data_IF_068377456318
#
_entry.id   IF_068377456318
#
_cell.length_a   1.000
_cell.length_b   1.000
_cell.length_c   1.000
_cell.angle_alpha   90.00
_cell.angle_beta   90.00
_cell.angle_gamma   90.00
#
_symmetry.space_group_name_H-M   'P 1'
#
loop_
_entity.id
_entity.type
_entity.pdbx_description
1 polymer ?
#
# COMPACT_ATOMS: atom_id res chain seq x y z
N UNK A 1 -16.83 0.60 10.13
CA UNK A 1 -16.16 -0.18 11.53
C UNK A 1 -17.22 -0.71 12.27
N UNK A 2 -17.37 -1.98 12.83
CA UNK A 2 -17.78 -2.50 13.81
C UNK A 2 -16.80 -2.94 15.26
N UNK A 3 -17.15 -2.65 16.33
CA UNK A 3 -16.68 -2.65 17.86
C UNK A 3 -17.53 -3.79 18.60
N UNK A 4 -16.92 -4.77 18.96
CA UNK A 4 -17.60 -5.79 20.00
C UNK A 4 -16.56 -5.70 21.37
N UNK A 5 -17.09 -5.36 22.56
CA UNK A 5 -16.45 -5.78 23.70
C UNK A 5 -17.03 -7.10 24.27
N UNK A 6 -15.76 -8.10 24.79
CA UNK A 6 -16.54 -9.20 26.21
C UNK A 6 -15.82 -9.25 26.43
N UNK A 7 -15.58 -9.34 27.82
CA UNK A 7 -14.83 -10.56 28.41
C UNK A 7 -13.66 -9.63 29.02
N UNK A 8 -13.29 -7.83 28.52
CA UNK A 8 -12.37 -7.24 28.59
C UNK A 8 -11.63 -7.59 27.44
N UNK A 9 -12.19 -8.01 26.62
CA UNK A 9 -11.62 -8.10 25.32
C UNK A 9 -12.36 -7.22 24.08
N UNK A 10 -11.65 -6.50 23.15
CA UNK A 10 -12.46 -5.50 22.11
C UNK A 10 -11.95 -5.88 20.66
N UNK A 11 -12.70 -6.48 20.13
CA UNK A 11 -12.29 -7.08 18.68
C UNK A 11 -12.89 -5.61 17.63
N UNK A 12 -11.96 -5.59 17.34
CA UNK A 12 -12.64 -4.45 15.78
C UNK A 12 -12.37 -4.87 14.75
N UNK A 13 -13.64 -4.71 13.52
CA UNK A 13 -13.82 -5.06 12.33
C UNK A 13 -13.81 -4.02 11.19
N UNK A 14 -12.75 -3.68 10.59
CA UNK A 14 -13.17 -2.65 9.57
C UNK A 14 -12.92 -3.74 8.07
N UNK A 15 -14.44 -3.19 8.09
CA UNK A 15 -15.09 -3.37 6.61
C UNK A 15 -15.04 -1.99 5.72
N UNK A 16 -14.66 -2.91 4.41
CA UNK A 16 -13.56 -1.76 3.14
C UNK A 16 -14.91 -1.85 1.70
N UNK A 17 -14.65 -0.67 1.09
CA UNK A 17 -15.50 -0.77 0.17
C UNK A 17 -14.26 -1.38 -0.98
N UNK A 18 -15.34 -2.05 -2.09
CA UNK A 18 -14.70 -2.80 -3.29
C UNK A 18 -13.57 -1.66 -3.57
N UNK A 19 -12.12 -2.36 -3.54
CA UNK A 19 -10.92 -1.85 -4.59
C UNK A 19 -10.85 -1.76 -5.80
N UNK A 20 -11.89 -2.43 -6.63
CA UNK A 20 -11.82 -2.10 -7.85
C UNK A 20 -13.08 -1.81 -8.96
N UNK A 21 -13.04 -1.10 -9.72
CA UNK A 21 -13.89 -0.36 -10.14
C UNK A 21 -13.60 -0.56 -11.51
N UNK A 22 -14.70 -1.40 -12.26
CA UNK A 22 -14.29 -1.78 -13.58
C UNK A 22 -13.10 -2.49 -13.59
N UNK A 23 -12.42 -2.30 -14.88
CA UNK A 23 -11.39 -3.38 -14.71
C UNK A 23 -9.91 -2.39 -14.42
N UNK A 24 -10.33 -1.61 -13.52
CA UNK A 24 -8.93 -0.21 -12.57
C UNK A 24 -9.45 -0.68 -10.91
N UNK A 25 -7.79 0.02 -10.42
CA UNK A 25 -8.04 0.11 -9.17
C UNK A 25 -8.92 1.40 -8.72
N UNK A 26 -9.77 1.45 -7.87
CA UNK A 26 -10.48 3.01 -7.36
C UNK A 26 -9.66 3.78 -6.45
N UNK A 27 -8.58 4.25 -7.06
CA UNK A 27 -7.17 4.96 -6.32
C UNK A 27 -8.37 5.82 -5.13
N UNK A 28 -9.64 6.67 -5.20
CA UNK A 28 -9.83 6.92 -4.12
C UNK A 28 -10.89 6.91 -3.21
N UNK A 29 -11.39 5.09 -3.47
CA UNK A 29 -11.38 4.30 -2.02
C UNK A 29 -10.01 3.94 -1.37
N UNK A 30 -9.19 3.68 -1.96
CA UNK A 30 -7.51 3.73 -1.19
C UNK A 30 -7.47 4.88 -0.86
N UNK A 31 -7.31 5.81 -0.96
CA UNK A 31 -6.99 7.13 -0.13
C UNK A 31 -7.91 7.40 0.84
N UNK A 32 -9.31 7.00 0.76
CA UNK A 32 -10.09 7.33 1.97
C UNK A 32 -9.93 5.88 3.18
N UNK A 33 -9.49 5.00 2.41
CA UNK A 33 -9.06 3.61 3.48
C UNK A 33 -7.59 4.24 4.11
N UNK A 34 -7.15 4.97 3.49
CA UNK A 34 -5.41 5.16 4.13
C UNK A 34 -6.11 6.25 5.03
N UNK A 35 -7.14 7.30 5.05
CA UNK A 35 -7.18 7.81 5.90
C UNK A 35 -7.60 7.54 7.16
N UNK A 36 -8.68 7.03 6.89
CA UNK A 36 -9.48 6.10 7.97
C UNK A 36 -8.48 5.32 8.82
N UNK A 37 -7.52 4.46 8.26
CA UNK A 37 -6.80 3.90 8.98
C UNK A 37 -5.45 4.81 9.71
N UNK A 38 -5.28 6.25 9.51
CA UNK A 38 -4.58 6.49 9.82
C UNK A 38 -4.65 6.54 11.17
N UNK A 39 -3.10 6.39 11.72
CA UNK A 39 -3.27 6.19 13.52
C UNK A 39 -3.83 5.18 13.90
N UNK A 40 -4.14 4.08 13.79
CA UNK A 40 -4.88 2.60 13.59
C UNK A 40 -4.02 1.82 13.19
N UNK A 41 -3.55 0.67 14.16
CA UNK A 41 -3.02 -0.70 14.69
C UNK A 41 -3.48 -1.33 13.39
N UNK A 42 -2.87 -1.96 12.49
CA UNK A 42 -3.79 -3.29 11.87
C UNK A 42 -3.04 -4.83 12.59
N UNK A 43 -3.88 -5.33 12.62
CA UNK A 43 -3.30 -6.56 13.94
C UNK A 43 -3.27 -7.25 12.79
N UNK A 44 -4.63 -7.84 11.66
CA UNK A 44 -4.33 -8.62 11.14
C UNK A 44 -5.08 -8.31 9.46
N UNK A 45 -4.83 -8.87 8.24
CA UNK A 45 -5.43 -8.68 7.21
C UNK A 45 -6.21 -9.31 7.13
N UNK A 46 -7.30 -9.63 6.44
CA UNK A 46 -8.22 -10.77 5.51
C UNK A 46 -8.39 -10.11 3.72
N UNK A 47 -7.90 -10.72 3.47
CA UNK A 47 -7.84 -11.05 1.94
C UNK A 47 -8.86 -11.74 1.46
N UNK A 48 -9.97 -11.43 1.24
CA UNK A 48 -11.28 -11.69 0.81
C UNK A 48 -11.38 -12.11 -0.51
N UNK A 49 -11.48 -13.28 -0.97
CA UNK A 49 -12.06 -13.82 -2.59
C UNK A 49 -12.81 -15.18 -2.08
N UNK A 50 -13.35 -14.93 -3.72
CA UNK A 50 -14.66 -16.17 -3.80
C UNK A 50 -13.87 -17.07 -4.37
N UNK A 51 -14.30 -18.35 -3.77
CA UNK A 51 -13.86 -19.98 -4.04
C UNK A 51 -14.69 -20.10 -5.45
N UNK A 52 -15.80 -20.13 -5.55
CA UNK A 52 -16.41 -20.19 -7.36
C UNK A 52 -16.01 -19.40 -8.34
N UNK A 53 -14.91 -18.44 -8.16
CA UNK A 53 -14.26 -17.74 -9.06
C UNK A 53 -13.20 -18.41 -9.83
N UNK A 54 -13.55 -18.59 -11.63
CA UNK A 54 -12.73 -19.47 -11.95
C UNK A 54 -11.00 -18.84 -12.59
N UNK A 55 -10.99 -17.67 -12.06
CA UNK A 55 -9.83 -16.90 -12.92
C UNK A 55 -9.14 -15.67 -11.61
N UNK A 56 -7.92 -15.56 -11.80
CA UNK A 56 -6.78 -15.24 -10.85
C UNK A 56 -6.37 -14.44 -11.96
N UNK A 57 -6.61 -13.01 -12.32
CA UNK A 57 -5.97 -12.22 -13.20
C UNK A 57 -5.23 -11.19 -12.99
N UNK A 58 -4.89 -10.11 -13.74
CA UNK A 58 -3.83 -9.13 -13.34
C UNK A 58 -4.38 -7.90 -12.65
N UNK A 59 -5.69 -7.78 -12.01
CA UNK A 59 -6.44 -6.87 -11.83
C UNK A 59 -6.51 -7.43 -10.13
N UNK A 60 -6.02 -8.60 -10.06
CA UNK A 60 -5.63 -9.31 -8.67
C UNK A 60 -4.34 -8.70 -8.62
N UNK A 61 -3.27 -9.37 -8.91
CA UNK A 61 -2.33 -8.51 -8.85
C UNK A 61 -1.79 -7.42 -8.81
N UNK A 62 -2.43 -6.74 -9.06
CA UNK A 62 -2.85 -4.98 -8.80
C UNK A 62 -2.90 -4.47 -7.91
N UNK A 63 -4.46 -5.91 -7.36
CA UNK A 63 -4.84 -4.93 -5.79
C UNK A 63 -4.11 -5.28 -4.70
N UNK A 64 -3.50 -6.35 -4.59
CA UNK A 64 -2.36 -6.65 -4.06
C UNK A 64 -1.30 -6.25 -3.89
N UNK A 65 -0.65 -5.26 -5.05
CA UNK A 65 0.18 -4.18 -4.90
C UNK A 65 0.11 -3.31 -4.31
N UNK A 66 -1.11 -2.63 -4.79
CA UNK A 66 -1.60 -1.43 -4.05
C UNK A 66 -1.38 -1.50 -2.91
N UNK A 67 -2.21 -2.87 -1.63
CA UNK A 67 -2.08 -2.78 -0.86
C UNK A 67 -0.58 -2.85 -0.33
N UNK A 68 0.23 -3.53 -0.70
CA UNK A 68 1.54 -3.28 -0.66
C UNK A 68 2.17 -2.18 -0.81
N UNK A 69 1.79 -1.42 -1.45
CA UNK A 69 2.51 -0.10 -2.14
C UNK A 69 1.68 0.89 -0.13
N UNK A 70 0.34 0.35 -0.30
CA UNK A 70 -0.05 1.48 1.09
C UNK A 70 0.53 1.15 2.45
N UNK A 71 0.31 -0.20 2.45
CA UNK A 71 0.76 -0.96 3.90
C UNK A 71 2.18 -1.33 4.42
N UNK A 72 2.83 -1.40 3.11
CA UNK A 72 4.41 -2.48 3.05
C UNK A 72 3.84 -3.44 3.03
N UNK A 73 5.11 -4.44 2.92
CA UNK A 73 5.44 -6.13 2.37
C UNK A 73 4.82 -6.67 3.73
N UNK A 74 5.15 -6.32 5.25
CA UNK A 74 5.01 -6.66 6.50
C UNK A 74 3.92 -7.03 6.14
N UNK A 75 2.79 -6.22 5.79
CA UNK A 75 1.23 -6.70 6.08
C UNK A 75 0.65 -8.09 5.66
N UNK A 76 1.24 -8.70 4.87
CA UNK A 76 1.01 -10.33 3.90
C UNK A 76 1.91 -10.99 5.37
N UNK A 77 2.44 -10.94 6.68
CA UNK A 77 3.09 -11.28 7.37
C UNK A 77 1.72 -11.90 8.17
N UNK A 78 1.04 -10.81 8.23
CA UNK A 78 -0.39 -11.09 9.21
C UNK A 78 -1.70 -10.78 8.43
N UNK A 79 -1.63 -11.33 7.21
CA UNK A 79 -2.51 -11.70 6.17
C UNK A 79 -3.45 -13.01 6.15
N UNK A 80 -4.73 -12.67 6.30
CA UNK A 80 -5.52 -14.50 5.78
C UNK A 80 -6.18 -14.20 4.10
N UNK A 81 -5.72 -15.29 3.77
CA UNK A 81 -6.46 -15.16 2.82
C UNK A 81 -7.38 -16.53 2.91
N UNK A 82 -9.00 -15.53 2.52
CA UNK A 82 -10.15 -16.13 2.69
C UNK A 82 -11.06 -16.40 1.69
N UNK A 83 -11.59 -17.76 1.19
CA UNK A 83 -12.52 -17.84 0.31
C UNK A 83 -13.54 -17.72 0.78
N UNK A 84 -14.66 -17.18 0.26
CA UNK A 84 -15.95 -17.30 0.57
C UNK A 84 -17.15 -18.04 -0.50
N UNK A 85 -17.98 -18.39 -0.38
CA UNK A 85 -19.09 -19.34 -1.01
C UNK A 85 -18.34 -20.89 -0.94
N UNK A 86 -17.89 -21.10 0.19
CA UNK A 86 -17.32 -22.33 0.50
C UNK A 86 -18.21 -23.54 0.22
N UNK A 87 -19.44 -23.08 0.47
CA UNK A 87 -20.78 -24.49 -0.32
C UNK A 87 -21.02 -24.01 -1.56
N UNK A 88 -19.95 -24.05 -2.84
CA UNK A 88 -19.98 -24.05 -3.88
C UNK A 88 -19.37 -25.37 -4.33
N UNK A 89 -20.47 -26.26 -4.87
CA UNK A 89 -20.02 -27.54 -5.66
C UNK A 89 -19.21 -27.55 -7.05
N UNK A 90 -18.14 -28.27 -6.96
CA UNK A 90 -17.16 -28.23 -8.20
C UNK A 90 -17.82 -28.40 -9.19
N UNK A 91 -17.32 -28.47 -10.72
CA UNK A 91 -17.85 -28.45 -11.85
C UNK A 91 -17.55 -29.93 -12.36
N UNK A 92 -18.61 -30.84 -13.05
CA UNK A 92 -17.86 -32.20 -12.89
C UNK A 92 -16.38 -32.63 -12.97
N UNK A 93 -16.09 -33.75 -12.34
CA UNK A 93 -14.59 -34.28 -12.53
C UNK A 93 -13.37 -33.45 -11.76
N UNK A 94 -14.06 -32.64 -10.67
CA UNK A 94 -13.18 -32.03 -9.88
C UNK A 94 -13.33 -32.59 -8.17
N UNK A 95 -12.64 -33.26 -7.88
CA UNK A 95 -13.41 -33.10 -5.97
C UNK A 95 -13.39 -31.39 -5.84
N UNK A 96 -13.89 -31.36 -4.47
CA UNK A 96 -13.74 -30.36 -3.83
C UNK A 96 -12.32 -29.84 -3.33
N UNK A 97 -12.03 -31.00 -2.52
CA UNK A 97 -10.53 -30.48 -2.02
C UNK A 97 -9.21 -30.05 -2.95
N UNK A 98 -9.50 -30.70 -4.64
CA UNK A 98 -8.50 -30.32 -5.47
C UNK A 98 -9.14 -28.73 -6.12
N UNK A 99 -10.37 -28.40 -6.17
CA UNK A 99 -10.53 -27.46 -6.42
C UNK A 99 -10.07 -26.41 -5.89
N UNK A 100 -10.70 -26.34 -3.85
CA UNK A 100 -9.96 -25.19 -3.62
C UNK A 100 -8.32 -25.21 -3.48
N UNK A 101 -7.24 -26.33 -3.41
CA UNK A 101 -6.09 -26.44 -3.55
C UNK A 101 -5.86 -25.45 -4.75
N UNK A 102 -6.20 -25.88 -6.23
CA UNK A 102 -5.96 -25.42 -7.29
C UNK A 102 -6.37 -23.74 -7.19
N UNK A 103 -7.53 -23.62 -7.06
CA UNK A 103 -7.92 -21.79 -6.70
C UNK A 103 -7.09 -21.14 -5.16
N UNK A 104 -6.77 -21.87 -4.42
CA UNK A 104 -6.15 -20.99 -3.27
C UNK A 104 -4.67 -21.32 -3.85
N UNK A 105 -4.10 -22.01 -4.18
CA UNK A 105 -2.76 -22.04 -4.50
C UNK A 105 -2.57 -20.92 -5.58
N UNK A 106 -3.51 -20.70 -6.71
CA UNK A 106 -3.45 -19.65 -7.91
C UNK A 106 -3.46 -18.02 -7.39
N UNK A 107 -4.19 -18.14 -6.15
CA UNK A 107 -4.46 -17.08 -5.24
C UNK A 107 -2.89 -16.52 -4.66
N UNK A 108 -2.80 -17.41 -4.50
CA UNK A 108 -1.10 -17.08 -3.40
C UNK A 108 -0.18 -16.97 -4.29
N UNK A 109 -0.22 -16.99 -5.20
CA UNK A 109 0.62 -17.22 -6.40
C UNK A 109 0.80 -15.93 -7.16
N UNK A 110 -0.41 -15.32 -6.84
CA UNK A 110 -0.75 -13.61 -7.31
C UNK A 110 -0.39 -12.93 -5.88
N UNK A 111 -0.63 -13.51 -4.95
CA UNK A 111 -0.57 -12.36 -3.49
C UNK A 111 1.14 -12.40 -3.71
N UNK A 112 1.83 -13.80 -3.72
CA UNK A 112 3.29 -13.49 -4.00
C UNK A 112 4.02 -12.79 -4.53
N UNK A 113 3.23 -12.92 -5.94
CA UNK A 113 3.82 -11.88 -6.77
C UNK A 113 3.64 -10.39 -7.28
N UNK A 114 2.57 -9.83 -6.30
CA UNK A 114 1.88 -8.56 -6.09
C UNK A 114 2.83 -7.96 -5.18
N UNK A 115 3.32 -8.17 -4.25
CA UNK A 115 3.46 -8.22 -2.78
C UNK A 115 5.30 -8.46 -3.07
N UNK A 116 5.45 -8.80 -4.22
CA UNK A 116 6.68 -8.97 -4.47
C UNK A 116 7.59 -9.65 -2.76
N UNK A 117 6.94 -10.71 -2.76
CA UNK A 117 7.51 -11.73 -1.72
C UNK A 117 8.54 -12.83 -2.03
N UNK A 118 9.63 -13.22 -1.15
CA UNK A 118 10.53 -14.36 -1.76
C UNK A 118 9.74 -15.70 -1.69
N UNK A 119 10.31 -16.31 -2.00
CA UNK A 119 9.72 -18.29 -2.08
C UNK A 119 9.56 -18.46 -0.30
N UNK A 120 10.37 -18.22 0.54
CA UNK A 120 10.74 -18.57 1.87
C UNK A 120 9.81 -17.98 2.70
N UNK A 121 8.47 -16.94 2.21
CA UNK A 121 7.93 -16.20 3.12
C UNK A 121 6.68 -17.13 4.07
N UNK A 122 6.63 -17.63 4.83
CA UNK A 122 5.92 -18.19 5.54
C UNK A 122 4.28 -17.72 5.71
N UNK A 123 3.28 -18.03 4.55
CA UNK A 123 2.20 -17.64 5.07
C UNK A 123 1.31 -18.55 5.62
N UNK A 124 0.81 -18.26 6.76
CA UNK A 124 -0.25 -19.43 6.94
C UNK A 124 -1.45 -19.25 6.15
N UNK A 125 -1.69 -20.76 6.20
CA UNK A 125 -2.87 -21.28 5.27
C UNK A 125 -3.74 -21.73 5.69
N UNK A 126 -5.12 -21.15 5.90
CA UNK A 126 -6.16 -22.72 6.24
C UNK A 126 -5.96 -23.96 5.79
N UNK A 127 -6.33 -25.27 6.41
CA UNK A 127 -6.64 -26.19 6.14
C UNK A 127 -7.23 -26.45 5.27
N UNK A 128 -8.27 -25.96 4.29
CA UNK A 128 -9.25 -26.45 3.87
C UNK A 128 -10.63 -26.71 4.58
N UNK A 129 -10.51 -26.23 5.97
CA UNK A 129 -11.29 -26.27 7.28
C UNK A 129 -12.51 -25.23 7.32
N UNK A 130 -13.73 -25.52 6.66
CA UNK A 130 -14.94 -24.43 6.35
C UNK A 130 -15.18 -23.79 7.70
N UNK A 131 -15.35 -23.22 8.66
CA UNK A 131 -16.40 -22.39 9.70
C UNK A 131 -15.78 -21.12 10.55
N UNK A 132 -16.89 -20.60 10.92
CA UNK A 132 -16.74 -19.15 11.56
C UNK A 132 -15.05 -19.82 13.18
N UNK A 133 -15.29 -20.84 13.89
CA UNK A 133 -14.54 -21.09 14.77
C UNK A 133 -12.99 -21.27 14.32
N UNK A 134 -12.95 -22.18 13.25
CA UNK A 134 -11.51 -22.01 12.46
C UNK A 134 -10.80 -20.60 12.22
N UNK A 135 -11.86 -19.98 11.66
CA UNK A 135 -11.28 -18.37 10.87
C UNK A 135 -10.98 -18.12 11.93
N UNK A 136 -11.25 -17.66 13.66
CA UNK A 136 -11.27 -17.24 14.30
C UNK A 136 -9.90 -18.38 15.23
N UNK A 137 -9.49 -19.39 15.52
CA UNK A 137 -8.44 -19.54 15.41
C UNK A 137 -7.55 -19.42 14.46
N UNK A 138 -7.39 -19.27 13.38
CA UNK A 138 -6.26 -19.02 12.73
C UNK A 138 -6.01 -17.10 12.95
N UNK A 139 -6.92 -16.49 12.58
CA UNK A 139 -6.69 -14.89 13.33
C UNK A 139 -5.86 -15.29 14.71
N UNK A 140 -5.81 -16.02 15.65
CA UNK A 140 -5.75 -15.92 17.11
C UNK A 140 -3.74 -16.07 16.59
N UNK A 141 -3.75 -17.42 15.68
CA UNK A 141 -2.56 -18.20 15.18
C UNK A 141 -1.72 -16.87 14.75
N UNK A 142 -2.26 -15.85 13.94
CA UNK A 142 -1.19 -15.26 13.17
C UNK A 142 -1.30 -13.92 14.04
N UNK A 143 -2.32 -13.25 14.77
CA UNK A 143 -2.30 -12.28 15.89
C UNK A 143 -0.92 -13.15 16.77
N UNK A 144 -0.45 -14.44 17.22
CA UNK A 144 0.45 -14.71 17.98
C UNK A 144 1.92 -15.11 17.32
N UNK A 145 1.84 -14.89 16.04
CA UNK A 145 2.68 -15.31 15.34
C UNK A 145 4.39 -14.83 15.70
N UNK A 146 4.35 -13.49 16.47
CA UNK A 146 5.56 -13.11 16.92
C UNK A 146 5.57 -11.83 16.20
N UNK A 147 5.37 -11.85 14.38
CA UNK A 147 4.86 -10.61 13.74
C UNK A 147 4.47 -9.16 14.24
N UNK A 148 5.40 -8.06 14.16
CA UNK A 148 4.75 -7.25 14.60
C UNK A 148 3.34 -6.33 13.65
N UNK A 149 3.06 -5.69 14.61
CA UNK A 149 1.56 -5.34 13.65
C UNK A 149 1.71 -3.93 12.96
N UNK A 150 0.69 -3.53 12.20
CA UNK A 150 1.35 -1.74 11.83
C UNK A 150 0.32 -0.99 12.03
N UNK A 151 1.24 -0.23 12.63
CA UNK A 151 1.10 1.24 12.86
C UNK A 151 1.18 1.94 11.35
N UNK A 152 -0.32 2.09 11.38
CA UNK A 152 -0.68 3.05 10.06
C UNK A 152 -0.51 4.55 10.42
N UNK A 153 0.81 4.94 10.32
CA UNK A 153 1.25 6.32 10.66
C UNK A 153 1.43 7.50 9.05
N UNK A 154 1.60 8.54 9.16
CA UNK A 154 1.80 9.40 7.49
C UNK A 154 2.54 9.17 7.02
N UNK A 155 4.01 8.67 7.92
CA UNK A 155 4.74 8.08 6.76
C UNK A 155 4.89 6.92 6.11
N UNK A 156 3.84 6.16 6.74
CA UNK A 156 3.87 4.95 5.50
C UNK A 156 2.56 5.52 4.86
N UNK A 157 1.39 5.69 4.80
CA UNK A 157 0.89 6.54 4.01
C UNK A 157 0.82 7.35 2.30
N UNK A 158 1.75 8.34 2.97
CA UNK A 158 2.52 9.52 2.01
C UNK A 158 4.20 8.64 1.69
N UNK A 159 4.40 7.66 1.79
CA UNK A 159 6.10 7.20 1.46
C UNK A 159 6.92 8.08 2.19
N UNK A 160 7.95 7.62 1.12
CA UNK A 160 9.13 8.20 1.52
C UNK A 160 9.16 9.73 0.45
N UNK A 161 8.62 10.62 1.18
CA UNK A 161 8.79 11.82 -0.03
C UNK A 161 9.94 12.08 -0.70
N UNK A 162 9.58 11.90 -2.07
CA UNK A 162 11.04 12.34 -3.29
C UNK A 162 11.72 13.55 -3.37
N UNK A 163 10.54 14.34 -2.72
CA UNK A 163 11.08 15.50 -3.16
C UNK A 163 12.08 16.49 -1.67
N UNK A 164 11.85 15.31 -0.45
CA UNK A 164 12.78 15.91 0.99
C UNK A 164 13.93 15.80 0.87
N UNK A 165 14.58 15.00 -0.15
CA UNK A 165 15.87 14.70 -0.39
C UNK A 165 16.89 15.92 -0.85
N UNK A 166 15.91 16.51 -2.13
CA UNK A 166 16.40 17.63 -2.93
C UNK A 166 16.42 19.39 -2.03
N UNK A 167 15.11 18.89 -1.05
CA UNK A 167 15.15 19.92 -0.74
C UNK A 167 16.18 20.73 0.32
N UNK A 168 17.06 20.10 0.75
CA UNK A 168 18.25 20.15 1.47
C UNK A 168 19.29 21.15 0.72
N UNK A 169 19.10 21.32 -0.54
CA UNK A 169 20.47 21.40 -1.84
C UNK A 169 19.89 22.90 -1.56
N UNK A 170 18.55 23.41 -1.51
CA UNK A 170 17.88 24.92 -1.92
C UNK A 170 18.63 25.91 -1.66
N UNK A 171 18.63 25.99 -0.16
CA UNK A 171 19.97 26.95 0.73
C UNK A 171 21.24 27.13 -0.72
N UNK A 172 21.72 26.24 -1.24
CA UNK A 172 22.98 26.25 -1.88
C UNK A 172 23.06 26.73 -3.08
N UNK A 173 21.79 25.96 -3.52
CA UNK A 173 21.73 26.20 -5.15
C UNK A 173 21.03 28.11 -4.87
N UNK A 174 20.60 28.49 -4.12
CA UNK A 174 20.25 29.60 -3.35
C UNK A 174 21.64 30.95 -3.51
N UNK A 175 22.40 30.27 -2.72
CA UNK A 175 23.70 30.74 -2.64
C UNK A 175 24.49 30.80 -4.14
N UNK A 176 24.45 29.74 -4.76
CA UNK A 176 25.13 30.04 -5.47
C UNK A 176 24.94 30.73 -6.83
N UNK A 177 23.48 31.15 -7.23
CA UNK A 177 23.01 32.40 -8.22
C UNK A 177 23.41 33.46 -7.45
N UNK A 178 23.07 33.87 -5.97
CA UNK A 178 23.46 34.66 -5.54
C UNK A 178 24.85 35.30 -5.80
N UNK A 179 25.76 34.01 -5.73
CA UNK A 179 27.10 34.84 -5.83
C UNK A 179 27.53 34.71 -7.11
N UNK A 180 27.19 33.61 -7.96
CA UNK A 180 27.68 33.45 -9.49
C UNK A 180 26.47 34.28 -10.37
N UNK A 181 25.25 34.70 -10.19
CA UNK A 181 24.88 35.42 -11.23
C UNK A 181 24.24 36.24 -10.44
N UNK A 182 23.98 36.73 -9.58
CA UNK A 182 23.84 37.80 -9.24
C UNK A 182 24.59 39.36 -8.92
N UNK A 183 25.77 38.62 -8.20
CA UNK A 183 26.89 39.82 -8.38
C UNK A 183 27.56 40.09 -9.40
N UNK A 184 27.85 39.28 -10.40
CA UNK A 184 27.86 39.22 -12.19
C UNK A 184 27.08 40.19 -12.70
N UNK A 185 25.45 40.05 -12.91
CA UNK A 185 25.06 41.50 -13.27
C UNK A 185 24.78 42.38 -13.01
N UNK A 186 25.01 42.74 -11.37
CA UNK A 186 25.04 43.54 -10.54
C UNK A 186 26.22 44.75 -11.37
N UNK A 187 27.83 44.01 -11.32
CA UNK A 187 28.89 44.23 -11.88
C UNK A 187 28.57 44.63 -13.52
N UNK A 188 27.84 43.74 -14.45
CA UNK A 188 27.82 44.52 -15.78
C UNK A 188 26.97 45.56 -15.86
N UNK A 189 25.71 45.69 -14.96
CA UNK A 189 24.92 46.76 -14.88
C UNK A 189 25.51 48.15 -14.56
N UNK A 190 26.56 47.88 -13.33
CA UNK A 190 27.40 49.23 -12.68
C UNK A 190 28.65 49.61 -13.64
N UNK A 191 29.01 48.65 -14.59
CA UNK A 191 30.01 48.89 -15.90
C UNK A 191 29.36 49.61 -17.05
N UNK A 192 27.88 49.33 -17.25
CA UNK A 192 27.49 50.04 -17.95
C UNK A 192 27.32 51.24 -17.82
N UNK A 193 26.57 51.75 -16.32
CA UNK A 193 26.14 53.03 -16.08
C UNK A 193 27.24 53.63 -16.08
N UNK A 194 28.70 53.67 -15.58
CA UNK A 194 30.27 53.52 -15.67
C UNK A 194 31.08 53.98 -16.94
N UNK A 195 29.98 53.28 -17.88
CA UNK A 195 30.43 53.42 -19.08
C UNK A 195 29.54 54.37 -20.08
N UNK A 196 28.21 54.63 -19.15
CA UNK A 196 27.51 55.82 -20.06
C UNK A 196 27.83 57.04 -19.36
N UNK A 197 29.08 57.81 -19.88
CA UNK A 197 29.30 59.07 -19.78
C UNK A 197 28.85 60.17 -20.54
N UNK A 198 27.92 60.69 -20.34
CA UNK A 198 27.15 61.61 -20.73
C UNK A 198 25.99 61.92 -21.72
N UNK A 199 25.06 61.66 -21.68
CA UNK A 199 24.25 62.18 -22.85
C UNK A 199 24.54 63.04 -23.74
N UNK A 200 24.33 63.02 -25.04
CA UNK A 200 24.83 64.12 -26.26
C UNK A 200 23.72 64.68 -26.43
N UNK A 201 23.28 65.51 -25.83
CA UNK A 201 21.94 66.17 -26.03
C UNK A 201 21.91 67.55 -25.93
N UNK A 202 23.36 68.31 -26.28
CA UNK A 202 23.48 69.61 -26.34
C UNK A 202 24.55 69.78 -27.25
N UNK A 203 24.66 69.57 -28.48
CA UNK A 203 25.70 70.34 -29.43
C UNK A 203 24.51 70.43 -31.03
#
# INVERSE_FOLDING_TARGET
MVSRASAGFTLNIIDTPGLIEGDFINDRTLEILKRFLLNKTIDVLLYVDRLDAYRVDNLDRQVVKAITECFGKGIWNRALVVLTHAQFSPPDGFSYEDFCSKRSGALLKVVRLGAGLEKHDKQVLPDGTAGIPHLVKTITDVVLNGSKSILVDKKLIEGSNPNERWKFFIPLIFAFQYFFVVKSMKRAIKNDIAKEGRASWYK
#
